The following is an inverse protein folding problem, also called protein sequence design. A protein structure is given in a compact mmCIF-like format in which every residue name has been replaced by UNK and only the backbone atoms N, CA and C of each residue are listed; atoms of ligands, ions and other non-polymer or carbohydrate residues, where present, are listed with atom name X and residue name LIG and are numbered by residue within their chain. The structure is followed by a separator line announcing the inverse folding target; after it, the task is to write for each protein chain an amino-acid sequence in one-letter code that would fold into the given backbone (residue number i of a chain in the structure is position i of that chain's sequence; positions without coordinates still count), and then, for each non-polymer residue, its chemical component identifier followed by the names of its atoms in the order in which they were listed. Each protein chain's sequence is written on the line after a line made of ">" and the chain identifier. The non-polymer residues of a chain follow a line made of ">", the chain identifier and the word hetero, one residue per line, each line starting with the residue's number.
data_IF_199671689981
#
_entry.id   IF_199671689981
#
_cell.length_a   1.000
_cell.length_b   1.000
_cell.length_c   1.000
_cell.angle_alpha   90.00
_cell.angle_beta   90.00
_cell.angle_gamma   90.00
#
_symmetry.space_group_name_H-M   'P 1'
#
loop_
_entity.id
_entity.type
_entity.pdbx_description
1 polymer ?
#
# COMPACT_ATOMS: atom_id res chain seq x y z
N UNK A 1 -11.81 21.65 2.80
CA UNK A 1 -10.75 21.88 3.20
C UNK A 1 -10.06 22.41 1.67
N UNK A 2 -8.88 23.55 1.87
CA UNK A 2 -8.38 23.47 0.88
C UNK A 2 -6.82 23.01 1.25
N UNK A 3 -6.34 21.99 0.75
CA UNK A 3 -4.61 21.93 0.76
C UNK A 3 -3.48 22.27 -0.16
N UNK A 4 -2.85 23.04 -0.42
CA UNK A 4 -1.54 23.49 -0.83
C UNK A 4 -1.09 22.38 -1.22
N UNK A 5 -0.71 21.12 -2.51
CA UNK A 5 0.00 20.69 -2.96
C UNK A 5 1.55 21.38 -2.94
N UNK A 6 2.62 21.24 -2.03
CA UNK A 6 3.95 21.18 -2.51
C UNK A 6 4.62 20.08 -3.26
N UNK A 7 4.24 19.73 -4.30
CA UNK A 7 4.65 19.40 -5.24
C UNK A 7 5.89 19.76 -6.73
N UNK A 8 6.97 19.84 -6.80
CA UNK A 8 7.13 19.85 -8.45
C UNK A 8 6.63 18.95 -9.53
N UNK A 9 5.76 17.67 -9.23
CA UNK A 9 5.19 17.56 -10.24
C UNK A 9 3.80 17.80 -9.96
N UNK A 10 2.88 17.73 -11.15
CA UNK A 10 1.14 18.78 -11.11
C UNK A 10 0.72 17.01 -10.35
N UNK A 11 -1.05 17.10 -10.41
CA UNK A 11 -1.65 16.22 -9.93
C UNK A 11 -1.62 14.81 -10.77
N UNK A 12 -1.46 15.26 -12.36
CA UNK A 12 -1.37 14.09 -12.91
C UNK A 12 -0.47 13.07 -13.29
N UNK A 13 1.11 13.94 -13.09
CA UNK A 13 2.53 13.61 -12.92
C UNK A 13 3.20 12.67 -11.82
N UNK A 14 1.80 13.16 -11.00
CA UNK A 14 2.43 12.43 -9.26
C UNK A 14 1.76 11.41 -9.45
N UNK A 15 0.16 11.21 -9.94
CA UNK A 15 -0.43 9.71 -10.11
C UNK A 15 0.09 8.98 -10.92
N UNK A 16 0.57 9.48 -12.00
CA UNK A 16 1.29 8.39 -13.36
C UNK A 16 2.83 7.77 -12.37
N UNK A 17 3.45 8.92 -11.74
CA UNK A 17 4.92 8.32 -11.42
C UNK A 17 4.75 7.66 -10.03
N UNK A 18 3.18 7.87 -9.59
CA UNK A 18 3.60 7.20 -8.23
C UNK A 18 2.63 5.36 -8.59
N UNK A 19 1.99 5.33 -9.71
CA UNK A 19 1.05 4.71 -10.12
C UNK A 19 1.04 3.86 -11.25
N UNK A 20 1.97 4.28 -12.41
CA UNK A 20 2.57 3.81 -13.23
C UNK A 20 3.15 2.68 -13.59
N UNK A 21 4.16 3.04 -12.17
CA UNK A 21 5.45 2.17 -12.20
C UNK A 21 5.56 1.01 -11.39
N UNK A 22 4.22 0.81 -10.90
CA UNK A 22 4.80 -0.51 -10.20
C UNK A 22 3.01 -1.53 -10.21
N UNK A 23 3.12 -2.20 -11.06
CA UNK A 23 2.06 -3.82 -11.49
C UNK A 23 2.24 -4.47 -10.19
N UNK A 24 0.72 -4.30 -9.46
CA UNK A 24 0.17 -4.53 -8.13
C UNK A 24 1.38 -6.52 -8.16
N UNK A 25 1.25 -6.86 -9.08
CA UNK A 25 2.23 -8.52 -8.85
C UNK A 25 3.77 -8.11 -8.76
N UNK A 26 4.48 -7.12 -9.18
CA UNK A 26 5.70 -7.09 -8.79
C UNK A 26 5.55 -6.68 -7.70
N UNK A 27 5.14 -5.57 -7.06
CA UNK A 27 4.90 -5.22 -5.52
C UNK A 27 4.60 -6.28 -4.47
N UNK A 28 3.23 -7.20 -4.70
CA UNK A 28 3.12 -7.83 -3.66
C UNK A 28 3.90 -9.49 -3.74
N UNK A 29 4.61 -9.80 -4.55
CA UNK A 29 5.31 -10.81 -5.06
C UNK A 29 6.91 -10.48 -4.71
N UNK A 30 7.30 -9.53 -5.19
CA UNK A 30 9.07 -9.44 -5.06
C UNK A 30 9.72 -8.05 -4.48
N UNK A 31 8.33 -7.39 -4.28
CA UNK A 31 8.76 -5.96 -3.52
C UNK A 31 8.82 -5.69 -1.48
N UNK A 32 7.56 -6.06 -2.03
CA UNK A 32 7.13 -6.12 -0.29
C UNK A 32 7.77 -7.10 0.34
N UNK A 33 7.99 -8.75 0.05
CA UNK A 33 8.59 -9.66 0.90
C UNK A 33 9.72 -9.25 1.18
N UNK A 34 10.59 -8.50 0.11
CA UNK A 34 11.71 -8.20 0.32
C UNK A 34 12.24 -6.78 1.46
N UNK A 35 11.17 -6.05 1.59
CA UNK A 35 11.53 -5.18 2.40
C UNK A 35 11.75 -5.04 3.37
N UNK A 36 13.06 -4.38 4.23
CA UNK A 36 13.58 -4.64 5.65
C UNK A 36 12.52 -4.32 6.67
N UNK A 37 11.48 -3.51 6.70
CA UNK A 37 10.11 -3.67 7.44
C UNK A 37 9.61 -4.61 7.53
N UNK A 38 9.33 -5.94 6.82
CA UNK A 38 8.70 -7.19 6.57
C UNK A 38 9.09 -7.95 7.84
N UNK A 39 10.30 -8.44 8.07
CA UNK A 39 10.46 -9.03 9.57
C UNK A 39 10.18 -8.70 10.37
N UNK A 40 9.65 -7.63 10.40
CA UNK A 40 9.60 -6.71 12.03
C UNK A 40 8.13 -7.26 12.14
N UNK A 41 6.87 -7.21 11.00
CA UNK A 41 5.75 -7.62 11.50
C UNK A 41 5.58 -8.94 12.39
N UNK A 42 6.22 -10.41 11.99
CA UNK A 42 6.37 -11.36 12.43
C UNK A 42 7.12 -11.04 13.81
N UNK A 43 7.74 -10.21 14.40
CA UNK A 43 8.48 -10.05 15.45
C UNK A 43 7.49 -9.01 16.46
N UNK A 44 6.71 -8.60 15.72
CA UNK A 44 6.29 -7.35 17.36
C UNK A 44 4.66 -7.63 17.28
N UNK A 45 4.04 -8.50 15.91
CA UNK A 45 2.56 -8.87 15.33
C UNK A 45 2.25 -10.53 15.99
N UNK A 46 1.52 -10.86 16.42
CA UNK A 46 0.63 -11.88 16.43
C UNK A 46 -0.19 -12.38 15.07
N UNK A 47 -0.08 -13.36 14.97
CA UNK A 47 -1.18 -13.68 13.77
C UNK A 47 -2.38 -13.24 14.01
N UNK A 48 -3.44 -12.69 13.24
CA UNK A 48 -4.77 -12.62 13.34
C UNK A 48 -5.07 -11.15 13.76
N UNK A 49 -4.09 -10.49 14.27
CA UNK A 49 -4.03 -8.93 15.00
C UNK A 49 -4.72 -8.32 13.36
N UNK A 50 -5.54 -7.89 14.11
CA UNK A 50 -6.21 -6.66 13.44
C UNK A 50 -5.03 -5.14 12.55
N UNK A 51 -5.16 -4.67 11.71
CA UNK A 51 -4.52 -3.79 10.62
C UNK A 51 -5.43 -3.10 9.49
N UNK A 52 -4.90 -1.94 9.88
CA UNK A 52 -5.70 -0.46 9.36
C UNK A 52 -4.43 -0.42 8.28
N UNK A 53 -4.34 -0.37 6.92
CA UNK A 53 -3.12 0.30 6.21
C UNK A 53 -4.10 1.41 6.14
N UNK A 54 -3.05 2.48 6.23
CA UNK A 54 -3.98 4.31 5.63
C UNK A 54 -3.38 4.67 3.92
N UNK A 55 -3.43 5.17 3.12
CA UNK A 55 -3.31 5.36 2.28
C UNK A 55 -2.66 3.67 1.13
N UNK A 56 -3.58 2.94 1.62
CA UNK A 56 -2.85 1.83 0.51
C UNK A 56 -2.96 1.48 -1.20
N UNK A 57 -3.08 2.46 -1.56
CA UNK A 57 -3.05 2.60 -3.03
C UNK A 57 -3.90 1.24 -3.50
N UNK A 58 -3.05 0.58 -4.66
CA UNK A 58 -3.68 -0.86 -5.01
C UNK A 58 -3.87 -1.97 -4.26
N UNK A 59 -3.72 -1.88 -2.63
CA UNK A 59 -4.14 -2.56 -1.89
C UNK A 59 -2.76 -3.56 -1.95
N UNK A 60 -1.96 -4.00 -2.26
CA UNK A 60 -0.57 -4.43 -2.58
C UNK A 60 -0.04 -5.06 -1.17
N UNK A 61 0.05 -4.21 -0.30
CA UNK A 61 0.25 -4.25 1.41
C UNK A 61 -0.54 -4.95 2.30
N UNK A 62 -2.19 -4.39 1.63
CA UNK A 62 -3.12 -5.85 2.62
C UNK A 62 -3.23 -6.88 1.79
N UNK A 63 -3.05 -6.75 0.74
CA UNK A 63 -2.93 -8.37 0.15
C UNK A 63 -1.77 -8.81 0.72
N UNK A 64 -0.73 -9.06 1.34
CA UNK A 64 0.90 -9.46 1.30
C UNK A 64 0.16 -9.63 2.97
N UNK A 65 -0.04 -8.51 3.95
CA UNK A 65 -0.54 -8.95 5.18
C UNK A 65 -1.76 -9.83 5.40
N UNK A 66 -2.80 -10.00 4.43
CA UNK A 66 -3.65 -10.66 4.79
C UNK A 66 -3.04 -12.36 4.50
N UNK A 67 -2.34 -12.27 3.44
CA UNK A 67 -1.45 -14.04 2.79
C UNK A 67 -0.44 -14.24 4.16
N UNK A 68 -0.34 -13.27 5.02
CA UNK A 68 1.02 -13.60 6.10
C UNK A 68 -0.29 -14.18 7.26
N UNK A 69 -1.54 -13.98 7.29
CA UNK A 69 -2.44 -14.30 8.49
C UNK A 69 -2.86 -13.15 9.27
N UNK A 70 -2.43 -12.07 9.12
CA UNK A 70 -3.23 -10.74 9.68
C UNK A 70 -4.04 -10.78 8.98
N UNK A 71 -5.22 -10.05 10.00
CA UNK A 71 -6.79 -9.62 9.62
C UNK A 71 -6.82 -7.50 9.07
N UNK A 72 -6.06 -7.37 7.90
CA UNK A 72 -5.73 -5.94 7.33
C UNK A 72 -6.64 -5.35 6.02
N UNK A 73 -7.29 -4.34 6.51
CA UNK A 73 -7.81 -3.64 5.65
C UNK A 73 -7.43 -2.44 5.35
N UNK A 74 -7.31 -2.00 4.03
CA UNK A 74 -7.18 -0.80 3.72
C UNK A 74 -7.93 0.41 3.60
N UNK A 75 -7.40 1.41 3.25
CA UNK A 75 -8.31 2.64 3.08
C UNK A 75 -7.16 3.52 1.84
N UNK A 76 -7.62 4.06 0.76
CA UNK A 76 -7.47 4.96 -0.07
C UNK A 76 -8.35 6.28 -0.31
N UNK A 77 -8.07 7.32 -0.87
CA UNK A 77 -8.52 8.85 -0.76
C UNK A 77 -8.62 8.71 -2.47
N UNK A 78 -8.21 7.71 -3.08
CA UNK A 78 -8.11 7.49 -4.86
C UNK A 78 -8.81 6.03 -4.98
N UNK A 79 -10.19 6.96 -5.58
CA UNK A 79 -11.27 5.46 -5.53
C UNK A 79 -10.84 4.86 -6.78
N UNK A 80 -10.02 5.53 -7.79
CA UNK A 80 -9.90 4.92 -9.20
C UNK A 80 -9.04 3.59 -9.31
N UNK A 81 -7.88 3.52 -7.98
CA UNK A 81 -7.23 2.04 -7.53
C UNK A 81 -7.62 1.45 -6.88
N UNK A 82 -9.12 1.49 -6.08
CA UNK A 82 -10.08 0.78 -5.28
C UNK A 82 -11.00 -0.32 -6.18
N UNK A 83 -10.84 -0.49 -7.46
CA UNK A 83 -11.81 -0.63 -8.36
C UNK A 83 -11.16 -1.77 -9.55
N UNK A 84 -9.84 -2.19 -8.80
CA UNK A 84 -9.42 -3.29 -9.59
C UNK A 84 -10.05 -4.81 -8.84
#
# INVERSE_FOLDING_TARGET
>A
MRYTKYSFRDLQEQDDYMWDGAEFDLLLNEIIPNRSITPLFSKYLSPGEKILEGGCGNGAWVQYLNNQGYDCIGTDINEVILNV
#
